data_IF_795407551312
#
_entry.id   IF_795407551312
#
_cell.length_a   1.000
_cell.length_b   1.000
_cell.length_c   1.000
_cell.angle_alpha   90.00
_cell.angle_beta   90.00
_cell.angle_gamma   90.00
#
_symmetry.space_group_name_H-M   'P 1'
#
loop_
_entity.id
_entity.type
_entity.pdbx_description
1 polymer ?
#
# COMPACT_ATOMS: atom_id res chain seq x y z
N UNK A 1 -11.93 -11.97 15.57
CA UNK A 1 -10.33 -11.68 15.96
C UNK A 1 -9.72 -11.97 17.13
N UNK A 2 -10.76 -12.12 18.32
CA UNK A 2 -10.35 -13.09 19.45
C UNK A 2 -9.85 -14.45 19.06
N UNK A 3 -11.01 -15.52 18.40
CA UNK A 3 -10.91 -16.17 17.82
C UNK A 3 -9.25 -16.60 16.91
N UNK A 4 -9.20 -15.97 16.22
CA UNK A 4 -7.72 -16.03 15.51
C UNK A 4 -6.69 -16.20 16.70
N UNK A 5 -6.28 -15.19 17.23
CA UNK A 5 -5.48 -15.03 18.38
C UNK A 5 -5.16 -15.88 19.00
N UNK A 6 -6.84 -16.37 20.12
CA UNK A 6 -7.14 -17.70 20.48
C UNK A 6 -6.19 -19.16 20.01
N UNK A 7 -6.98 -19.37 18.80
CA UNK A 7 -5.79 -20.63 18.10
C UNK A 7 -4.53 -20.23 17.19
N UNK A 8 -4.08 -19.12 17.38
CA UNK A 8 -2.19 -18.51 17.34
C UNK A 8 -1.87 -19.44 18.36
N UNK A 9 -2.49 -18.68 20.02
CA UNK A 9 -1.79 -18.97 20.87
C UNK A 9 -1.79 -20.83 21.08
N UNK A 10 -2.77 -21.32 20.77
CA UNK A 10 -3.13 -22.82 21.13
C UNK A 10 -2.47 -23.42 20.00
N UNK A 11 -2.09 -23.50 18.92
CA UNK A 11 -1.46 -24.13 17.95
C UNK A 11 -0.75 -23.31 16.87
N UNK A 12 0.34 -22.59 17.47
CA UNK A 12 1.34 -21.69 16.97
C UNK A 12 1.90 -22.49 15.49
N UNK A 13 2.27 -23.65 15.84
CA UNK A 13 3.16 -24.85 14.58
C UNK A 13 1.89 -25.05 13.28
N UNK A 14 0.97 -24.56 13.58
CA UNK A 14 -0.31 -25.28 12.40
C UNK A 14 -0.06 -24.25 10.99
N UNK A 15 0.48 -24.58 10.07
CA UNK A 15 0.24 -23.67 8.61
C UNK A 15 -1.31 -23.79 8.41
N UNK A 16 -2.53 -24.05 8.73
CA UNK A 16 -3.81 -24.11 8.86
C UNK A 16 -4.25 -22.69 9.81
N UNK A 17 -3.67 -23.09 10.97
CA UNK A 17 -4.03 -22.40 11.49
C UNK A 17 -3.50 -20.87 11.64
N UNK A 18 -2.43 -20.76 10.83
CA UNK A 18 -1.63 -19.16 10.93
C UNK A 18 -2.44 -19.07 9.26
N UNK A 19 -2.65 -19.40 8.27
CA UNK A 19 -3.56 -19.01 7.56
C UNK A 19 -4.70 -18.36 7.72
N UNK A 20 -5.64 -19.20 8.36
CA UNK A 20 -7.09 -18.74 9.25
C UNK A 20 -6.70 -17.18 9.71
N UNK A 21 -6.12 -17.29 10.67
CA UNK A 21 -5.38 -16.08 11.46
C UNK A 21 -5.50 -15.17 10.79
N UNK A 22 -4.02 -15.18 9.70
CA UNK A 22 -3.65 -13.96 8.63
C UNK A 22 -4.91 -13.58 8.66
N UNK A 23 -5.97 -14.52 7.58
CA UNK A 23 -6.70 -13.83 6.74
C UNK A 23 -8.35 -13.24 7.76
N UNK A 24 -8.32 -13.58 8.66
CA UNK A 24 -9.29 -13.13 9.78
C UNK A 24 -8.74 -12.09 10.05
N UNK A 25 -7.44 -11.80 10.33
CA UNK A 25 -6.85 -10.47 10.98
C UNK A 25 -6.45 -9.39 9.67
N UNK A 26 -6.22 -10.00 8.62
CA UNK A 26 -7.02 -9.26 7.14
C UNK A 26 -8.24 -8.20 7.44
N UNK A 27 -9.37 -8.64 7.71
CA UNK A 27 -10.68 -8.71 7.82
C UNK A 27 -11.37 -7.36 8.39
N UNK A 28 -10.50 -8.17 9.78
CA UNK A 28 -10.34 -7.04 10.87
C UNK A 28 -9.71 -5.82 10.66
N UNK A 29 -8.47 -5.73 10.02
CA UNK A 29 -7.66 -4.94 9.89
C UNK A 29 -8.83 -3.49 8.57
N UNK A 30 -9.33 -4.35 7.77
CA UNK A 30 -10.34 -3.65 6.99
C UNK A 30 -11.33 -2.96 7.66
N UNK A 31 -11.85 -3.56 8.54
CA UNK A 31 -12.84 -3.21 9.28
C UNK A 31 -12.88 -2.23 10.51
N UNK A 32 -11.64 -2.74 10.93
CA UNK A 32 -10.82 -2.00 12.14
C UNK A 32 -10.53 -0.27 11.47
N UNK A 33 -9.94 -0.14 10.04
CA UNK A 33 -9.41 0.73 9.51
C UNK A 33 -11.01 1.70 8.64
N UNK A 34 -11.69 1.06 8.48
CA UNK A 34 -13.26 1.92 8.29
C UNK A 34 -13.94 2.47 9.50
N UNK A 35 -13.89 1.99 10.62
CA UNK A 35 -14.28 2.35 11.93
C UNK A 35 -13.42 3.63 12.11
N UNK A 36 -12.30 3.86 11.95
CA UNK A 36 -11.16 4.75 12.58
C UNK A 36 -11.70 5.85 11.57
N UNK A 37 -12.02 5.66 10.34
CA UNK A 37 -12.24 6.85 9.49
C UNK A 37 -13.82 7.27 10.15
N UNK A 38 -14.49 6.23 10.35
CA UNK A 38 -15.70 7.23 10.10
C UNK A 38 -15.64 7.83 11.82
N UNK A 39 -14.90 7.07 13.11
CA UNK A 39 -15.09 7.99 14.39
C UNK A 39 -14.35 9.05 13.77
N UNK A 40 -12.99 9.16 13.40
CA UNK A 40 -12.39 10.60 13.41
C UNK A 40 -13.03 11.53 12.66
N UNK A 41 -13.67 11.76 11.61
CA UNK A 41 -14.66 12.88 10.91
C UNK A 41 -13.40 13.57 10.45
N UNK A 42 -12.20 13.94 10.46
CA UNK A 42 -11.39 14.52 9.97
C UNK A 42 -10.51 14.28 9.19
N UNK A 43 -9.97 12.87 9.07
CA UNK A 43 -9.41 11.94 8.22
C UNK A 43 -10.20 10.63 7.43
N UNK A 44 -10.22 11.07 6.16
CA UNK A 44 -10.93 9.93 6.02
C UNK A 44 -9.81 8.09 5.47
N UNK A 45 -8.36 8.54 5.78
CA UNK A 45 -7.62 7.01 5.69
C UNK A 45 -6.63 7.79 7.11
N UNK A 46 -6.07 6.41 7.37
CA UNK A 46 -5.03 6.35 8.22
C UNK A 46 -3.87 7.21 7.48
N UNK A 47 -3.33 8.42 8.32
CA UNK A 47 -2.07 8.83 7.23
C UNK A 47 -0.37 8.21 7.86
N UNK A 48 0.42 7.80 6.90
CA UNK A 48 1.41 7.54 6.54
C UNK A 48 2.60 8.23 6.82
N UNK A 49 3.19 8.11 7.24
CA UNK A 49 5.04 9.23 7.36
C UNK A 49 5.85 8.44 7.00
N UNK A 50 6.62 8.54 5.89
CA UNK A 50 7.70 7.47 5.86
C UNK A 50 9.16 8.55 5.39
N UNK A 51 9.88 8.11 5.38
CA UNK A 51 11.25 8.72 4.64
C UNK A 51 11.40 8.42 3.18
N UNK A 52 11.52 9.66 2.07
CA UNK A 52 11.91 9.38 0.72
C UNK A 52 13.38 8.49 0.40
N UNK A 53 13.63 8.39 -0.69
CA UNK A 53 15.20 7.98 -0.63
C UNK A 53 16.24 9.24 -0.49
N UNK A 54 15.39 10.37 -0.19
CA UNK A 54 16.54 11.34 0.17
C UNK A 54 16.58 11.37 1.79
N UNK A 55 16.02 10.95 2.81
CA UNK A 55 15.23 10.60 3.82
C UNK A 55 14.66 11.74 4.71
N UNK A 56 14.30 12.71 3.72
CA UNK A 56 12.68 13.31 3.74
C UNK A 56 11.71 12.68 4.04
N UNK A 57 10.76 13.14 5.06
CA UNK A 57 9.76 12.96 4.94
C UNK A 57 8.72 12.84 4.30
N UNK A 58 8.01 11.61 4.17
CA UNK A 58 6.69 12.22 3.30
C UNK A 58 5.34 11.40 3.61
N UNK A 59 4.57 12.81 3.97
CA UNK A 59 3.37 11.88 4.73
C UNK A 59 2.25 12.15 3.48
N UNK A 60 1.63 10.75 3.52
CA UNK A 60 0.54 10.91 2.85
C UNK A 60 -0.84 11.46 2.55
N UNK A 61 -1.49 12.38 4.07
CA UNK A 61 -1.69 13.21 3.99
C UNK A 61 -1.60 14.49 3.13
N UNK A 62 -0.44 14.40 3.05
CA UNK A 62 0.17 15.93 1.89
C UNK A 62 0.24 15.91 0.69
N UNK A 63 -0.14 14.58 -0.07
CA UNK A 63 -0.25 13.98 -1.49
C UNK A 63 -1.82 14.80 -2.04
N UNK A 64 -1.16 15.93 -3.03
CA UNK A 64 -2.44 16.69 -3.46
C UNK A 64 -2.29 15.98 -4.94
N UNK A 65 -3.77 14.78 -5.25
CA UNK A 65 -3.86 14.24 -6.24
C UNK A 65 -5.48 13.90 -5.88
N UNK A 66 -6.30 13.49 -6.83
CA UNK A 66 -7.76 13.19 -6.42
C UNK A 66 -7.52 11.65 -6.65
N UNK A 67 -6.66 10.86 -7.50
CA UNK A 67 -6.55 9.85 -6.83
C UNK A 67 -5.16 9.36 -6.59
N UNK A 68 -5.00 8.70 -5.30
CA UNK A 68 -3.71 8.02 -5.10
C UNK A 68 -3.45 6.66 -5.04
N UNK A 69 -2.78 5.74 -5.61
CA UNK A 69 -2.83 4.87 -5.23
C UNK A 69 -1.71 4.30 -4.26
N UNK A 70 -1.92 3.80 -3.34
CA UNK A 70 -0.85 3.31 -2.01
C UNK A 70 -0.61 1.94 -2.18
N UNK A 71 0.47 1.72 -2.90
CA UNK A 71 1.29 0.89 -3.23
C UNK A 71 2.23 -0.06 -2.19
N UNK A 72 1.98 -0.98 -1.86
CA UNK A 72 3.45 -2.32 -1.22
C UNK A 72 3.59 -2.77 -2.06
N UNK A 73 4.97 -2.89 -2.31
CA UNK A 73 5.74 -3.91 -3.13
C UNK A 73 7.62 -3.90 -2.30
N UNK A 74 7.62 -4.60 -2.53
CA UNK A 74 8.95 -6.02 -2.36
C UNK A 74 10.36 -5.74 -3.38
N UNK A 75 11.63 -4.62 -3.30
CA UNK A 75 12.52 -4.64 -4.21
C UNK A 75 13.00 -5.71 -4.78
N UNK A 76 13.40 -6.56 -3.70
CA UNK A 76 14.06 -7.74 -3.53
C UNK A 76 13.08 -8.69 -4.75
N UNK A 77 11.98 -8.62 -5.03
CA UNK A 77 11.34 -9.81 -5.92
C UNK A 77 11.16 -8.95 -7.65
N UNK A 78 11.80 -9.96 -8.33
CA UNK A 78 11.85 -9.21 -9.45
C UNK A 78 10.84 -9.04 -10.45
N UNK A 79 9.48 -9.72 -10.47
CA UNK A 79 8.20 -9.93 -10.92
C UNK A 79 7.82 -8.32 -10.74
N UNK A 80 7.83 -7.86 -9.51
CA UNK A 80 7.35 -6.48 -8.82
C UNK A 80 8.00 -5.59 -9.37
N UNK A 81 9.58 -5.68 -9.57
CA UNK A 81 10.40 -4.75 -10.44
C UNK A 81 9.88 -4.28 -11.37
N UNK A 82 9.63 -5.63 -11.95
CA UNK A 82 9.33 -5.68 -13.54
C UNK A 82 7.53 -4.98 -13.59
N UNK A 83 6.85 -5.58 -12.99
CA UNK A 83 5.45 -4.68 -12.59
C UNK A 83 5.17 -3.15 -12.49
N UNK A 84 6.29 -2.39 -11.83
CA UNK A 84 6.57 -0.72 -12.09
C UNK A 84 7.37 -0.38 -13.12
N UNK A 85 7.55 -1.19 -14.16
CA UNK A 85 8.33 -0.84 -14.94
C UNK A 85 7.07 -1.06 -16.38
N UNK A 86 6.71 -2.10 -16.37
CA UNK A 86 5.94 -2.53 -17.31
C UNK A 86 4.14 -2.19 -17.12
N UNK A 87 4.30 -2.02 -16.61
CA UNK A 87 2.44 -1.92 -15.54
C UNK A 87 1.71 -0.60 -15.36
N UNK A 88 2.97 -0.37 -14.20
CA UNK A 88 2.74 0.76 -13.33
C UNK A 88 3.01 2.08 -14.02
N UNK A 89 4.36 2.33 -14.46
CA UNK A 89 4.82 3.86 -14.74
C UNK A 89 3.88 3.77 -16.11
N UNK A 90 3.42 2.95 -17.15
CA UNK A 90 2.67 3.49 -18.22
C UNK A 90 1.32 4.14 -17.74
N UNK A 91 0.39 3.56 -17.22
CA UNK A 91 -0.70 3.67 -15.96
C UNK A 91 0.13 5.24 -15.42
N UNK A 92 0.63 5.68 -14.80
CA UNK A 92 1.43 6.85 -14.12
C UNK A 92 1.60 7.69 -15.27
N UNK A 93 2.26 7.79 -16.07
CA UNK A 93 2.24 8.65 -17.85
C UNK A 93 0.98 8.91 -17.97
N UNK A 94 0.53 7.96 -17.93
CA UNK A 94 -1.27 8.53 -18.81
C UNK A 94 -2.28 9.56 -18.03
N UNK A 95 -2.19 9.55 -16.63
CA UNK A 95 -3.14 9.91 -15.74
C UNK A 95 -2.58 10.77 -14.69
N UNK A 96 -0.95 10.71 -14.28
CA UNK A 96 -0.86 11.59 -13.68
C UNK A 96 -0.95 13.08 -13.71
N UNK A 97 -0.91 13.57 -14.80
CA UNK A 97 -1.36 15.03 -15.19
C UNK A 97 -2.63 15.27 -14.95
N UNK A 98 -3.88 14.15 -15.07
CA UNK A 98 -4.98 13.97 -14.46
C UNK A 98 -4.99 14.22 -13.17
N UNK A 99 -4.58 14.40 -12.33
CA UNK A 99 -4.91 13.99 -10.87
C UNK A 99 -4.70 12.77 -10.25
N UNK A 100 -3.21 11.91 -10.94
CA UNK A 100 -3.00 10.73 -10.10
C UNK A 100 -1.76 10.57 -9.50
N UNK A 101 -1.54 9.91 -8.57
CA UNK A 101 -0.15 10.01 -7.96
C UNK A 101 -0.48 8.62 -7.33
N UNK A 102 0.90 8.42 -7.09
CA UNK A 102 1.60 6.98 -6.50
C UNK A 102 2.39 7.35 -5.32
N UNK A 103 1.93 6.84 -4.25
CA UNK A 103 2.64 6.54 -2.59
C UNK A 103 3.12 5.32 -2.65
N UNK A 104 4.22 5.04 -2.96
CA UNK A 104 4.70 3.59 -3.42
C UNK A 104 5.60 3.39 -1.49
N UNK A 105 5.12 2.11 -0.87
CA UNK A 105 5.80 1.82 0.19
C UNK A 105 6.73 0.59 -0.38
N UNK A 106 8.43 0.52 -0.07
CA UNK A 106 8.87 -0.25 -0.05
C UNK A 106 8.92 -1.56 1.35
N UNK A 107 8.38 -2.76 1.03
CA UNK A 107 8.86 -3.48 2.32
C UNK A 107 9.85 -4.72 2.30
N UNK A 108 10.88 -4.13 1.62
CA UNK A 108 12.26 -4.12 1.64
C UNK A 108 13.07 -3.76 2.79
N UNK A 109 13.41 -4.74 3.46
CA UNK A 109 14.47 -4.17 5.00
C UNK A 109 15.52 -3.06 4.17
N UNK A 110 16.52 -3.84 3.34
CA UNK A 110 17.69 -3.21 2.87
C UNK A 110 17.38 -1.81 1.60
N UNK A 111 17.47 -0.95 2.82
CA UNK A 111 17.09 0.55 2.03
C UNK A 111 18.36 0.43 1.14
N UNK A 112 19.63 0.39 0.98
CA UNK A 112 20.29 0.28 -0.34
C UNK A 112 19.83 -0.41 -1.58
N UNK A 113 18.92 -1.64 -0.93
CA UNK A 113 18.57 -2.28 -2.53
C UNK A 113 17.69 -1.75 -2.76
N UNK A 114 16.76 -1.17 -2.39
CA UNK A 114 15.48 -0.16 -2.37
C UNK A 114 15.92 1.13 -3.25
N UNK A 115 16.72 1.95 -2.31
CA UNK A 115 17.32 3.06 -2.97
C UNK A 115 17.61 2.78 -4.66
N UNK A 116 18.66 1.63 -4.68
CA UNK A 116 19.32 1.58 -5.99
C UNK A 116 17.92 1.04 -7.26
N UNK A 117 17.07 0.08 -6.78
CA UNK A 117 16.05 -0.48 -7.58
C UNK A 117 14.97 0.89 -8.09
N UNK A 118 14.50 2.06 -6.72
CA UNK A 118 14.11 3.26 -7.52
C UNK A 118 14.87 4.18 -8.39
N UNK A 119 15.74 4.42 -8.05
CA UNK A 119 17.40 4.90 -9.12
C UNK A 119 17.40 4.28 -10.39
N UNK A 120 17.63 3.24 -10.69
CA UNK A 120 17.60 2.46 -11.60
C UNK A 120 16.95 2.29 -12.61
N UNK A 121 15.53 2.16 -11.94
CA UNK A 121 14.49 2.29 -12.82
C UNK A 121 13.55 3.86 -12.92
N UNK A 122 14.29 4.48 -12.48
CA UNK A 122 13.86 6.21 -12.56
C UNK A 122 11.89 6.20 -12.12
N UNK A 123 12.03 5.52 -11.25
CA UNK A 123 10.14 5.62 -10.82
C UNK A 123 9.72 6.85 -10.38
N UNK A 124 9.33 7.67 -11.01
CA UNK A 124 8.77 9.32 -10.86
C UNK A 124 7.93 9.80 -9.86
N UNK A 125 7.08 8.41 -9.05
CA UNK A 125 6.23 8.75 -8.24
C UNK A 125 7.14 9.16 -6.75
N UNK A 126 6.07 8.84 -5.42
CA UNK A 126 6.27 9.07 -4.38
C UNK A 126 6.94 7.87 -3.44
N UNK A 127 8.61 7.27 -3.63
CA UNK A 127 8.77 6.16 -2.74
C UNK A 127 9.33 6.46 -1.75
N UNK A 128 9.32 5.29 -1.11
CA UNK A 128 9.17 5.44 1.11
C UNK A 128 9.88 4.27 1.23
N UNK A 129 10.17 4.47 2.28
CA UNK A 129 11.08 3.01 3.44
C UNK A 129 11.35 3.57 4.73
N UNK A 130 10.91 2.92 5.47
CA UNK A 130 11.52 2.60 6.83
C UNK A 130 12.36 1.60 7.02
N UNK A 131 12.89 0.91 6.34
CA UNK A 131 13.59 -0.37 7.02
C UNK A 131 13.02 -1.13 7.66
N UNK A 132 11.77 -1.31 8.01
CA UNK A 132 11.29 -1.63 9.23
C UNK A 132 10.48 -2.83 8.63
N UNK A 133 10.34 -3.53 7.21
CA UNK A 133 10.31 -4.15 6.21
C UNK A 133 8.61 -4.67 7.56
N UNK A 134 8.35 -5.98 7.21
CA UNK A 134 6.50 -6.30 8.15
C UNK A 134 6.46 -5.36 9.13
N UNK A 135 7.68 -5.30 10.03
CA UNK A 135 7.53 -4.16 11.42
C UNK A 135 6.90 -2.62 10.89
N UNK A 136 7.07 -2.07 9.61
CA UNK A 136 6.67 -0.99 9.39
C UNK A 136 5.35 -0.71 9.80
N UNK A 137 5.09 0.41 10.32
CA UNK A 137 3.66 0.88 10.96
C UNK A 137 2.61 1.45 9.65
N UNK A 138 3.46 1.44 8.71
CA UNK A 138 2.52 1.69 7.35
C UNK A 138 1.71 -0.03 7.37
N UNK A 139 2.72 -0.97 7.45
CA UNK A 139 2.55 -2.21 6.87
C UNK A 139 0.87 -2.59 8.05
N UNK A 140 1.63 -2.64 8.89
CA UNK A 140 0.82 -2.92 10.23
C UNK A 140 -0.74 -2.32 10.03
N UNK A 141 -0.52 -0.62 10.07
CA UNK A 141 -1.96 -0.15 9.87
C UNK A 141 -2.60 -0.39 8.78
N UNK A 142 -2.44 -0.60 7.90
CA UNK A 142 -3.30 -1.40 6.84
C UNK A 142 -3.36 -2.60 6.52
N UNK A 143 -2.93 -3.22 7.44
CA UNK A 143 -3.07 -4.84 7.19
C UNK A 143 -2.57 -5.36 6.58
N UNK A 144 -1.50 -5.24 6.16
CA UNK A 144 -0.74 -6.03 4.35
C UNK A 144 -0.14 -6.84 5.09
N UNK A 145 -0.38 -8.18 4.65
CA UNK A 145 0.15 -9.46 5.16
C UNK A 145 1.28 -10.44 3.86
N UNK A 146 0.28 -9.84 2.28
CA UNK A 146 1.38 -10.29 1.57
C UNK A 146 1.36 -8.67 0.54
N UNK A 147 2.49 -8.88 -0.43
CA UNK A 147 2.99 -8.03 -1.39
C UNK A 147 3.28 -8.30 -2.88
N UNK A 148 3.04 -7.78 -3.76
CA UNK A 148 2.32 -6.32 -3.69
C UNK A 148 0.85 -6.35 -3.15
N UNK A 149 0.59 -5.33 -2.50
CA UNK A 149 -0.95 -4.99 -2.55
C UNK A 149 -1.28 -3.36 -2.61
N UNK A 150 -2.26 -3.27 -3.11
CA UNK A 150 -2.30 -1.59 -3.60
C UNK A 150 -3.96 -1.44 -2.85
N UNK A 151 -4.12 -0.26 -2.68
CA UNK A 151 -5.39 0.87 -1.73
C UNK A 151 -5.51 1.80 -2.90
N UNK A 152 -6.93 2.28 -3.14
CA UNK A 152 -7.40 3.96 -3.53
C UNK A 152 -7.43 4.35 -2.65
N UNK A 153 -7.17 5.64 -2.82
CA UNK A 153 -7.70 6.81 -2.20
C UNK A 153 -8.26 7.82 -3.23
N UNK A 154 -9.85 8.13 -3.33
CA UNK A 154 -10.37 8.72 -3.91
C UNK A 154 -11.16 9.88 -3.44
N UNK A 155 -10.55 11.39 -3.94
CA UNK A 155 -11.35 12.50 -3.18
C UNK A 155 -11.06 12.37 -1.83
N UNK A 156 -9.49 11.80 -1.18
CA UNK A 156 -9.23 12.22 0.25
C UNK A 156 -9.57 11.08 0.74
N UNK A 157 -10.84 10.18 0.33
CA UNK A 157 -11.49 8.81 0.89
C UNK A 157 -10.68 7.48 0.64
N UNK A 158 -10.49 6.62 1.46
CA UNK A 158 -10.10 5.71 1.50
C UNK A 158 -10.77 4.78 0.55
N UNK A 159 -10.65 3.90 -0.27
CA UNK A 159 -11.98 3.23 -1.03
C UNK A 159 -11.58 1.86 -0.91
N UNK A 160 -12.83 1.12 0.30
CA UNK A 160 -12.58 -0.01 0.30
C UNK A 160 -13.04 -1.49 -0.81
N UNK A 161 -13.26 -0.75 -1.78
CA UNK A 161 -13.80 -1.82 -2.95
C UNK A 161 -12.47 -2.44 -3.51
N UNK A 162 -11.75 -3.70 -3.99
CA UNK A 162 -10.92 -4.11 -4.89
C UNK A 162 -10.79 -3.36 -5.67
N UNK A 163 -9.89 -3.48 -6.34
CA UNK A 163 -9.32 -2.48 -7.31
C UNK A 163 -9.48 -3.38 -8.70
N UNK A 164 -9.34 -4.63 -8.71
CA UNK A 164 -9.81 -5.46 -9.84
C UNK A 164 -8.42 -5.53 -10.71
N UNK A 165 -7.30 -5.12 -10.43
CA UNK A 165 -6.04 -5.67 -10.88
C UNK A 165 -5.46 -4.38 -11.79
N UNK A 166 -4.61 -4.37 -12.64
CA UNK A 166 -4.21 -3.55 -13.55
C UNK A 166 -5.61 -3.07 -14.55
N UNK A 167 -6.59 -3.33 -15.14
CA UNK A 167 -7.64 -3.57 -15.70
C UNK A 167 -8.57 -2.58 -15.00
N UNK A 168 -8.86 -2.92 -13.80
CA UNK A 168 -9.64 -2.02 -12.57
C UNK A 168 -9.47 -1.24 -12.48
N UNK A 169 -7.88 -0.95 -12.51
CA UNK A 169 -6.99 0.81 -12.03
C UNK A 169 -7.27 1.30 -13.32
N UNK A 170 -7.41 0.94 -14.32
CA UNK A 170 -7.08 2.18 -15.56
C UNK A 170 -8.79 2.23 -15.48
N UNK A 171 -9.69 1.75 -15.32
CA UNK A 171 -11.04 1.53 -15.83
C UNK A 171 -11.53 2.76 -14.50
N UNK A 172 -11.16 2.32 -13.55
CA UNK A 172 -11.63 3.98 -12.76
C UNK A 172 -10.63 4.74 -12.91
N UNK A 173 -9.83 5.09 -13.19
CA UNK A 173 -8.85 5.97 -13.55
C UNK A 173 -9.52 7.08 -14.39
N UNK A 174 -9.92 6.03 -15.54
CA UNK A 174 -10.50 6.65 -16.19
C UNK A 174 -11.72 7.14 -16.65
N UNK A 175 -12.58 6.49 -15.81
CA UNK A 175 -13.99 7.29 -15.10
C UNK A 175 -13.93 8.06 -14.18
N UNK A 176 -12.52 8.51 -13.27
CA UNK A 176 -12.42 9.24 -12.19
C UNK A 176 -12.04 10.36 -13.27
N UNK A 177 -10.55 10.41 -13.91
CA UNK A 177 -10.26 11.70 -14.10
C UNK A 177 -10.49 11.63 -15.83
N UNK A 178 -11.68 12.24 -16.08
CA UNK A 178 -11.64 12.76 -17.69
C UNK A 178 -11.02 13.49 -18.09
#
# INVERSE_FOLDING_TARGET
>A
RRGADSLMTVYPDSRYVKALAREADRRARIMELDSQIRSAGEAAFPDIVLPDIKGETRALSSVDAKVILVHFWDASDAAQKMFNIDSLLPVYQDFHRRGFEIYAICVTPDKPEWASSVLAQKLPWINVNDGLGSASPAVVTYGVSEVPNSFLIIDGELNTKPIGGLDGLRKELSRLLK
#
